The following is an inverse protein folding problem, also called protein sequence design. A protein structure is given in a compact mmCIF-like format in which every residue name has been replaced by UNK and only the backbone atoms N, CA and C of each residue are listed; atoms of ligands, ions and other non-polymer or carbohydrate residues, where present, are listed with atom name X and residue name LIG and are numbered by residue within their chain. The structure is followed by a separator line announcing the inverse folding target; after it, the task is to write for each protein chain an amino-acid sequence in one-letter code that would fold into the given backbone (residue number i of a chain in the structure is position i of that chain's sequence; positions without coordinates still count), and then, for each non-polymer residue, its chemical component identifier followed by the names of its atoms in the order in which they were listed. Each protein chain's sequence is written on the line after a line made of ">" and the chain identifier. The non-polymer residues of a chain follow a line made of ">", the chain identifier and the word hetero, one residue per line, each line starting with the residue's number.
data_IF_711966386904
#
_entry.id   IF_711966386904
#
_cell.length_a   1.000
_cell.length_b   1.000
_cell.length_c   1.000
_cell.angle_alpha   90.00
_cell.angle_beta   90.00
_cell.angle_gamma   90.00
#
_symmetry.space_group_name_H-M   'P 1'
#
loop_
_entity.id
_entity.type
_entity.pdbx_description
1 polymer ?
#
# COMPACT_ATOMS: atom_id res chain seq x y z
N UNK A 1 -7.67 -13.79 -21.47
CA UNK A 1 -7.67 -14.44 -22.10
C UNK A 1 -5.72 -14.94 -21.98
N UNK A 2 -5.13 -15.68 -21.01
CA UNK A 2 -4.04 -16.00 -21.01
C UNK A 2 -3.55 -16.81 -21.92
N UNK A 3 -2.54 -16.06 -22.58
CA UNK A 3 -1.79 -16.73 -23.60
C UNK A 3 -0.52 -17.68 -22.99
N UNK A 4 -1.13 -19.03 -22.95
CA UNK A 4 0.12 -19.64 -22.33
C UNK A 4 1.33 -19.80 -23.40
N UNK A 5 2.13 -18.79 -22.97
CA UNK A 5 3.40 -18.84 -23.67
C UNK A 5 4.96 -19.92 -22.93
N UNK A 6 4.03 -20.87 -22.64
CA UNK A 6 5.25 -21.53 -21.59
C UNK A 6 6.77 -21.57 -22.92
N UNK A 7 7.38 -20.51 -22.29
CA UNK A 7 8.92 -20.70 -23.06
C UNK A 7 9.39 -21.92 -22.07
N UNK A 8 10.52 -23.18 -23.13
CA UNK A 8 11.22 -24.18 -22.37
C UNK A 8 12.17 -23.28 -22.18
N UNK A 9 12.65 -22.82 -21.81
CA UNK A 9 13.91 -21.93 -21.43
C UNK A 9 14.58 -23.20 -20.10
N UNK A 10 16.21 -23.05 -19.79
CA UNK A 10 17.18 -23.76 -19.51
C UNK A 10 17.62 -22.77 -18.92
N UNK A 11 19.01 -23.09 -18.00
CA UNK A 11 19.31 -21.84 -16.90
C UNK A 11 20.40 -21.47 -17.73
N UNK A 12 21.20 -21.71 -19.32
CA UNK A 12 22.16 -21.23 -20.04
C UNK A 12 21.40 -20.15 -20.30
N UNK A 13 20.09 -20.37 -21.43
CA UNK A 13 19.50 -19.44 -21.88
C UNK A 13 18.79 -18.31 -20.20
N UNK A 14 18.48 -18.27 -19.36
CA UNK A 14 17.88 -17.56 -18.70
C UNK A 14 19.33 -16.74 -18.06
N UNK A 15 20.68 -17.15 -18.67
CA UNK A 15 21.68 -16.39 -18.23
C UNK A 15 22.17 -15.27 -19.40
N UNK A 16 21.78 -16.21 -20.23
CA UNK A 16 21.87 -15.30 -21.75
C UNK A 16 21.19 -14.04 -22.04
N UNK A 17 20.42 -14.00 -21.25
CA UNK A 17 18.91 -12.78 -21.24
C UNK A 17 19.10 -12.03 -20.18
N UNK A 18 20.46 -12.47 -19.29
CA UNK A 18 20.86 -11.75 -17.94
C UNK A 18 19.90 -11.76 -16.75
N UNK A 19 19.15 -12.96 -16.75
CA UNK A 19 18.69 -13.09 -15.54
C UNK A 19 18.67 -13.16 -13.85
N UNK A 20 20.24 -13.31 -14.23
CA UNK A 20 20.83 -13.36 -12.60
C UNK A 20 21.91 -12.01 -12.26
N UNK A 21 21.68 -11.29 -13.42
CA UNK A 21 22.53 -9.95 -13.39
C UNK A 21 22.26 -9.12 -12.01
N UNK A 22 20.80 -9.34 -11.29
CA UNK A 22 20.48 -8.13 -10.43
C UNK A 22 20.00 -9.41 -8.94
N UNK A 23 20.85 -10.33 -9.22
CA UNK A 23 20.26 -11.60 -7.71
C UNK A 23 20.99 -10.99 -7.04
N UNK A 24 20.74 -10.79 -5.55
CA UNK A 24 20.83 -10.36 -3.97
C UNK A 24 21.41 -11.57 -3.79
N UNK A 25 22.70 -11.35 -2.87
CA UNK A 25 23.51 -12.80 -2.39
C UNK A 25 23.67 -13.22 -1.43
N UNK A 26 23.61 -11.70 -0.25
CA UNK A 26 23.27 -11.29 0.61
C UNK A 26 22.32 -10.25 1.34
N UNK A 27 21.89 -10.67 2.72
CA UNK A 27 20.87 -9.86 3.41
C UNK A 27 21.77 -8.99 3.77
N UNK A 28 22.58 -7.31 3.26
CA UNK A 28 22.68 -6.35 3.46
C UNK A 28 21.38 -5.27 3.39
N UNK A 29 21.83 -4.08 4.43
CA UNK A 29 20.50 -2.94 4.71
C UNK A 29 20.36 -2.18 3.15
N UNK A 30 19.13 -2.16 3.13
CA UNK A 30 18.68 -1.69 1.26
C UNK A 30 19.31 -0.16 1.47
N UNK A 31 19.97 0.37 0.47
CA UNK A 31 20.64 1.44 0.55
C UNK A 31 19.71 2.63 0.35
N UNK A 32 18.51 2.22 0.01
CA UNK A 32 17.22 3.55 -0.11
C UNK A 32 16.57 3.44 1.09
N UNK A 33 16.43 2.58 1.93
CA UNK A 33 15.82 2.68 3.57
C UNK A 33 16.71 2.92 4.28
N UNK A 34 18.39 3.05 4.15
CA UNK A 34 19.16 3.99 4.99
C UNK A 34 18.91 5.26 4.27
N UNK A 35 18.78 5.82 3.41
CA UNK A 35 18.56 7.64 2.92
C UNK A 35 17.52 7.32 3.24
N UNK A 36 16.41 6.96 3.30
CA UNK A 36 14.96 7.12 3.96
C UNK A 36 14.98 7.78 5.56
N UNK A 37 16.34 6.52 5.94
CA UNK A 37 16.08 7.15 7.38
C UNK A 37 16.63 8.53 7.82
N UNK A 38 18.39 8.71 6.99
CA UNK A 38 18.51 9.85 7.16
C UNK A 38 17.69 11.42 6.35
N UNK A 39 16.70 10.82 5.70
CA UNK A 39 15.91 11.84 5.62
C UNK A 39 14.84 12.02 6.27
N UNK A 40 14.32 10.96 7.63
CA UNK A 40 13.84 11.23 8.95
C UNK A 40 14.76 11.98 9.76
N UNK A 41 15.48 11.03 10.11
CA UNK A 41 17.04 11.91 11.32
C UNK A 41 17.06 13.54 10.78
N UNK A 42 17.38 14.18 9.88
CA UNK A 42 17.06 15.48 9.09
C UNK A 42 15.99 15.76 9.31
N UNK A 43 14.62 15.48 9.26
CA UNK A 43 13.46 16.29 9.61
C UNK A 43 12.95 16.33 8.37
N UNK A 44 13.57 16.06 7.33
CA UNK A 44 13.17 16.32 5.72
C UNK A 44 11.82 15.42 5.70
N UNK A 45 10.88 15.87 6.07
CA UNK A 45 9.57 14.66 6.11
C UNK A 45 8.98 14.91 5.03
N UNK A 46 8.72 16.05 3.88
CA UNK A 46 8.23 16.00 2.56
C UNK A 46 8.99 15.07 1.54
N UNK A 47 10.54 14.96 1.79
CA UNK A 47 11.55 14.62 0.96
C UNK A 47 11.30 13.13 1.36
N UNK A 48 11.34 12.72 2.47
CA UNK A 48 11.10 11.65 2.90
C UNK A 48 9.56 10.48 2.26
N UNK A 49 8.77 11.58 2.85
CA UNK A 49 7.61 10.71 1.46
C UNK A 49 7.56 10.97 0.24
N UNK A 50 8.07 11.67 0.10
CA UNK A 50 8.21 11.45 -1.71
C UNK A 50 9.22 10.68 -2.46
N UNK A 51 10.32 9.98 -1.65
CA UNK A 51 11.04 9.14 -1.82
C UNK A 51 10.96 7.60 -1.49
N UNK A 52 9.92 7.83 0.25
CA UNK A 52 9.35 6.56 -0.16
C UNK A 52 8.32 6.00 -1.25
N UNK A 53 7.08 6.83 -1.80
CA UNK A 53 6.61 6.76 -2.62
C UNK A 53 7.19 5.91 -3.72
N UNK A 54 8.55 6.96 -4.35
CA UNK A 54 9.39 6.55 -5.73
C UNK A 54 9.72 5.11 -5.44
N UNK A 55 10.37 4.99 -4.27
CA UNK A 55 10.67 3.87 -3.89
C UNK A 55 9.57 2.37 -3.68
N UNK A 56 8.58 2.52 -3.68
CA UNK A 56 7.29 1.70 -3.92
C UNK A 56 7.24 1.18 -2.39
N UNK A 57 7.49 1.97 -1.28
CA UNK A 57 7.47 1.56 0.40
C UNK A 57 5.63 1.30 0.54
N UNK A 58 5.36 0.34 1.06
CA UNK A 58 3.75 0.10 1.07
C UNK A 58 3.48 0.82 2.19
N UNK A 59 2.38 2.04 1.75
CA UNK A 59 2.12 3.18 3.24
C UNK A 59 0.73 3.29 3.62
N UNK A 60 0.35 3.23 4.95
CA UNK A 60 -0.60 3.74 5.22
C UNK A 60 -0.55 4.77 6.08
N UNK A 61 -1.64 5.55 5.50
CA UNK A 61 -2.22 7.16 6.25
C UNK A 61 -3.13 6.90 7.11
N UNK A 62 -2.71 7.02 8.29
CA UNK A 62 -3.56 7.55 9.64
C UNK A 62 -3.65 8.35 10.03
N UNK A 63 -5.07 8.40 10.25
CA UNK A 63 -5.99 9.59 11.26
C UNK A 63 -7.45 9.53 11.77
N UNK A 64 -7.69 10.20 12.58
CA UNK A 64 -9.06 10.27 13.17
C UNK A 64 -10.27 10.76 11.70
N UNK A 65 -11.38 11.52 12.17
CA UNK A 65 -11.98 11.76 11.76
C UNK A 65 -11.39 13.49 11.30
N UNK A 66 -11.73 13.47 9.99
CA UNK A 66 -11.60 15.25 9.22
C UNK A 66 -10.20 15.97 9.71
N UNK A 67 -9.26 14.77 9.48
CA UNK A 67 -8.12 15.19 9.78
C UNK A 67 -7.02 15.51 8.31
N UNK A 68 -7.96 15.18 7.25
CA UNK A 68 -7.37 15.39 6.08
C UNK A 68 -6.92 13.94 5.36
N UNK A 69 -6.76 12.77 5.53
CA UNK A 69 -6.57 11.32 4.69
C UNK A 69 -6.68 11.78 3.37
N UNK A 70 -7.74 11.75 2.99
CA UNK A 70 -8.10 11.87 1.65
C UNK A 70 -7.51 12.91 0.56
N UNK A 71 -7.36 14.18 0.98
CA UNK A 71 -6.64 15.55 0.64
C UNK A 71 -5.31 14.95 0.41
N UNK A 72 -4.79 14.59 1.44
CA UNK A 72 -3.21 14.56 1.65
C UNK A 72 -2.68 13.05 0.95
N UNK A 73 -3.52 11.95 1.08
CA UNK A 73 -3.52 10.69 0.13
C UNK A 73 -3.31 11.69 -1.27
N UNK A 74 -4.41 12.42 -1.77
CA UNK A 74 -4.70 12.90 -3.51
C UNK A 74 -3.31 13.74 -3.55
N UNK A 75 -2.97 14.06 -2.19
CA UNK A 75 -1.19 15.21 -2.85
C UNK A 75 -0.55 14.10 -2.78
N UNK A 76 -0.31 12.93 -1.97
CA UNK A 76 0.72 12.35 -1.97
C UNK A 76 0.86 11.16 -3.79
N UNK A 77 -0.55 10.79 -4.06
CA UNK A 77 -0.48 10.70 -4.98
C UNK A 77 0.12 11.04 -6.33
N UNK A 78 0.19 12.31 -6.33
CA UNK A 78 0.49 13.18 -7.58
C UNK A 78 2.42 13.40 -7.88
N UNK A 79 2.89 12.25 -6.65
CA UNK A 79 4.40 11.90 -6.61
C UNK A 79 4.57 10.56 -7.54
N UNK A 80 3.52 10.07 -7.77
CA UNK A 80 3.27 8.91 -8.30
C UNK A 80 3.79 8.58 -10.10
N UNK A 81 4.94 7.79 -10.62
CA UNK A 81 4.69 8.05 -11.74
C UNK A 81 3.90 7.54 -12.57
N UNK A 82 3.82 8.62 -14.26
CA UNK A 82 2.51 8.56 -15.34
C UNK A 82 2.51 7.20 -15.51
N UNK A 83 3.53 6.85 -16.25
CA UNK A 83 3.55 5.45 -16.69
C UNK A 83 3.14 4.33 -16.09
N UNK A 84 2.99 4.30 -14.31
CA UNK A 84 2.44 2.93 -13.69
C UNK A 84 0.96 2.46 -13.65
N UNK A 85 0.71 1.47 -14.09
CA UNK A 85 -1.05 1.51 -14.23
C UNK A 85 -1.50 1.13 -12.21
N UNK A 86 -2.55 2.07 -12.07
CA UNK A 86 -2.74 2.30 -10.94
C UNK A 86 -4.52 1.49 -10.89
N UNK A 87 -4.90 0.50 -9.92
CA UNK A 87 -6.31 0.85 -9.67
C UNK A 87 -6.47 1.10 -8.17
N UNK A 88 -8.28 2.10 -8.33
CA UNK A 88 -8.04 2.05 -7.41
C UNK A 88 -9.75 1.61 -6.90
N UNK A 89 -9.28 0.80 -5.17
CA UNK A 89 -10.63 0.11 -4.93
C UNK A 89 -11.47 1.23 -3.53
N UNK A 90 -12.42 1.66 -4.01
CA UNK A 90 -13.20 2.77 -2.76
C UNK A 90 -14.79 2.23 -2.95
N UNK A 91 -15.40 3.00 -1.63
CA UNK A 91 -16.87 2.59 -1.16
C UNK A 91 -17.11 4.08 -2.06
N UNK A 92 -16.69 5.30 -2.11
CA UNK A 92 -16.82 6.36 -3.04
C UNK A 92 -15.67 6.98 -3.37
N UNK A 93 -16.19 7.40 -5.11
CA UNK A 93 -14.87 7.90 -5.78
C UNK A 93 -14.10 9.54 -5.39
N UNK A 94 -13.05 9.26 -4.53
CA UNK A 94 -12.53 10.00 -3.84
C UNK A 94 -11.13 10.31 -4.55
N UNK A 95 -10.56 9.50 -4.88
CA UNK A 95 -8.93 9.42 -5.45
C UNK A 95 -8.96 9.89 -6.37
N UNK A 96 -8.15 10.95 -6.89
CA UNK A 96 -8.11 11.62 -7.92
C UNK A 96 -6.46 11.56 -8.41
N UNK A 97 -6.66 10.81 -9.29
CA UNK A 97 -5.25 10.53 -10.31
C UNK A 97 -5.02 10.96 -12.08
N UNK A 98 -5.22 12.29 -12.11
CA UNK A 98 -5.87 12.60 -13.60
C UNK A 98 -4.45 12.61 -14.49
N UNK A 99 -3.58 12.97 -13.90
CA UNK A 99 -1.90 12.87 -14.08
C UNK A 99 -1.55 11.42 -14.76
N UNK A 100 -2.32 10.29 -14.33
CA UNK A 100 -2.23 8.71 -14.65
C UNK A 100 -2.78 8.14 -16.22
N UNK A 101 -2.33 7.95 -17.11
CA UNK A 101 -3.49 7.41 -17.84
C UNK A 101 -3.44 6.16 -18.09
N UNK A 102 -3.35 5.07 -17.49
CA UNK A 102 -3.78 3.79 -17.23
C UNK A 102 -4.14 3.54 -15.57
N UNK A 103 -5.23 4.61 -15.56
CA UNK A 103 -5.78 3.91 -14.43
C UNK A 103 -7.37 3.55 -14.73
N UNK A 104 -7.45 2.48 -13.65
CA UNK A 104 -9.02 1.99 -13.40
C UNK A 104 -9.84 2.41 -11.89
N UNK A 105 -10.39 2.64 -12.23
CA UNK A 105 -11.15 2.87 -11.00
C UNK A 105 -12.64 1.91 -10.30
N UNK A 106 -12.27 1.13 -9.41
CA UNK A 106 -13.66 0.04 -9.10
C UNK A 106 -13.95 1.14 -7.49
N UNK A 107 -15.32 0.49 -7.44
CA UNK A 107 -16.52 1.17 -6.46
C UNK A 107 -17.61 0.26 -6.07
N UNK A 108 -16.91 -0.41 -4.79
CA UNK A 108 -17.88 -1.13 -3.87
C UNK A 108 -19.26 -0.50 -3.85
N UNK A 109 -20.63 -1.82 -3.90
CA UNK A 109 -21.56 -1.15 -3.68
C UNK A 109 -22.03 -0.77 -2.42
N UNK A 110 -22.58 -0.30 -1.89
CA UNK A 110 -23.01 0.12 -0.60
C UNK A 110 -24.45 -0.01 -0.51
N UNK A 111 -24.98 -0.79 0.30
CA UNK A 111 -26.37 -0.95 1.40
C UNK A 111 -27.22 -1.42 -0.01
N UNK A 112 -27.56 -2.59 -0.78
CA UNK A 112 -28.76 -2.75 -1.31
C UNK A 112 -29.54 -1.98 -2.42
N UNK A 113 -28.96 -1.11 -3.29
CA UNK A 113 -29.00 -0.63 -4.51
C UNK A 113 -28.59 -0.70 -5.57
N UNK A 114 -28.98 -1.92 -5.50
CA UNK A 114 -28.21 -2.78 -7.30
C UNK A 114 -28.24 -4.24 -6.89
N UNK A 115 -28.47 -4.44 -8.19
CA UNK A 115 -28.43 -6.37 -8.66
C UNK A 115 -27.48 -7.28 -8.28
N UNK A 116 -26.31 -6.24 -7.86
CA UNK A 116 -24.84 -6.97 -7.41
C UNK A 116 -24.45 -6.39 -6.27
N UNK A 117 -24.23 -6.95 -5.43
CA UNK A 117 -23.35 -6.88 -3.71
C UNK A 117 -22.08 -7.07 -4.22
N UNK A 118 -21.09 -5.96 -4.74
CA UNK A 118 -19.92 -6.08 -4.98
C UNK A 118 -19.21 -5.65 -3.78
N UNK A 119 -18.06 -6.19 -2.51
CA UNK A 119 -17.83 -5.68 -1.99
C UNK A 119 -16.68 -5.41 -1.81
N UNK A 120 -15.56 -4.91 -1.00
CA UNK A 120 -14.53 -4.28 -0.88
C UNK A 120 -13.41 -5.43 -1.31
N UNK A 121 -13.72 -6.38 -0.48
CA UNK A 121 -12.85 -7.50 -0.85
C UNK A 121 -13.17 -8.39 -2.20
N UNK A 122 -14.17 -8.16 -2.95
CA UNK A 122 -14.20 -8.88 -4.34
C UNK A 122 -13.69 -7.98 -5.49
N UNK A 123 -13.34 -6.67 -5.02
CA UNK A 123 -12.48 -5.62 -5.51
C UNK A 123 -11.27 -5.89 -5.83
N UNK A 124 -10.67 -5.75 -4.13
CA UNK A 124 -9.14 -6.30 -4.40
C UNK A 124 -8.78 -7.76 -4.88
N UNK A 125 -9.95 -8.37 -4.76
CA UNK A 125 -9.66 -9.97 -5.66
C UNK A 125 -9.75 -10.06 -7.19
N UNK A 126 -10.81 -8.95 -8.08
CA UNK A 126 -10.63 -8.43 -8.93
C UNK A 126 -8.95 -7.78 -9.57
N UNK A 127 -8.81 -6.71 -8.74
CA UNK A 127 -7.78 -5.98 -8.94
C UNK A 127 -6.36 -6.72 -9.79
N UNK A 128 -6.15 -7.98 -8.76
CA UNK A 128 -4.96 -8.99 -8.99
C UNK A 128 -5.28 -9.27 -9.93
N UNK A 129 -6.31 -9.44 -10.95
CA UNK A 129 -6.14 -10.10 -12.19
C UNK A 129 -6.40 -8.95 -13.31
N UNK A 130 -6.37 -7.60 -13.01
CA UNK A 130 -5.90 -6.71 -13.78
C UNK A 130 -4.53 -6.30 -14.17
N UNK A 131 -3.71 -6.89 -13.14
CA UNK A 131 -2.20 -6.61 -13.10
C UNK A 131 -1.85 -4.99 -12.91
N UNK A 132 -1.79 -4.80 -11.72
CA UNK A 132 -1.86 -3.21 -11.05
C UNK A 132 -0.47 -3.30 -10.95
N UNK A 133 0.09 -2.29 -11.28
CA UNK A 133 1.80 -1.32 -10.56
C UNK A 133 1.43 -1.40 -9.12
N UNK A 134 0.70 -0.29 -8.72
CA UNK A 134 -0.09 -0.45 -7.30
C UNK A 134 -1.69 -0.48 -7.44
N UNK A 135 -1.78 -0.78 -5.91
CA UNK A 135 -3.16 -0.86 -5.23
C UNK A 135 -3.15 0.17 -4.14
N UNK A 136 -4.76 1.38 -5.18
CA UNK A 136 -5.04 2.34 -3.96
C UNK A 136 -6.23 1.56 -3.49
N UNK A 137 -5.95 1.37 -2.17
CA UNK A 137 -7.18 1.34 -1.82
C UNK A 137 -8.21 2.73 -0.71
N UNK A 138 -9.41 2.61 -0.82
CA UNK A 138 -9.62 4.63 -0.13
C UNK A 138 -9.46 4.20 1.61
N UNK A 139 -9.89 3.08 2.09
CA UNK A 139 -9.77 2.79 3.69
C UNK A 139 -10.17 1.42 3.86
N UNK A 140 -9.02 1.11 5.19
CA UNK A 140 -9.62 -0.24 5.48
C UNK A 140 -10.22 0.21 6.37
N UNK A 141 -11.48 -0.84 6.86
CA UNK A 141 -12.53 -0.86 7.75
C UNK A 141 -12.89 -2.30 8.63
N UNK A 142 -12.18 -3.30 7.53
CA UNK A 142 -12.65 -4.28 7.93
C UNK A 142 -11.84 -6.10 7.67
N UNK A 143 -12.19 -7.03 7.90
CA UNK A 143 -11.52 -8.38 7.22
C UNK A 143 -11.08 -7.65 5.67
N UNK A 144 -11.35 -7.23 4.85
CA UNK A 144 -10.73 -6.55 3.22
C UNK A 144 -8.87 -6.39 3.57
N UNK A 145 -8.80 -5.94 4.90
CA UNK A 145 -7.48 -5.80 5.41
C UNK A 145 -6.52 -7.00 5.18
N UNK A 146 -7.07 -7.92 5.21
CA UNK A 146 -6.44 -9.36 5.35
C UNK A 146 -5.81 -9.46 3.31
N UNK A 147 -6.91 -9.39 2.88
CA UNK A 147 -6.57 -9.36 1.08
C UNK A 147 -6.12 -8.27 0.43
N UNK A 148 -6.24 -6.84 0.97
CA UNK A 148 -5.02 -5.64 0.67
C UNK A 148 -3.60 -6.22 1.10
N UNK A 149 -3.58 -6.74 2.54
CA UNK A 149 -1.79 -7.30 2.72
C UNK A 149 -1.34 -8.12 1.93
N UNK A 150 -2.12 -9.31 1.61
CA UNK A 150 -1.87 -10.33 0.24
C UNK A 150 -1.90 -9.87 -0.26
N UNK A 151 -2.20 -8.97 -1.39
CA UNK A 151 -2.12 -8.13 -2.82
C UNK A 151 -0.80 -7.42 -2.86
N UNK A 152 -0.50 -6.80 -1.65
CA UNK A 152 0.54 -5.64 -1.73
C UNK A 152 1.86 -6.66 -1.74
N UNK A 153 1.73 -7.76 -0.74
CA UNK A 153 2.85 -9.00 -0.50
C UNK A 153 3.35 -9.72 -1.93
N UNK A 154 2.39 -9.84 -2.36
CA UNK A 154 2.35 -10.74 -4.16
C UNK A 154 2.68 -10.22 -5.35
N UNK A 155 3.46 -8.84 -5.28
CA UNK A 155 3.42 -8.29 -6.61
C UNK A 155 3.07 -6.73 -6.93
N UNK A 156 2.48 -6.24 -5.88
CA UNK A 156 2.11 -4.97 -6.12
C UNK A 156 2.70 -3.98 -5.01
N UNK A 157 3.76 -3.85 -4.86
CA UNK A 157 4.82 -2.83 -3.94
C UNK A 157 4.18 -1.19 -3.96
N UNK A 158 4.16 -0.60 -2.92
CA UNK A 158 3.97 0.78 -3.08
C UNK A 158 2.59 1.40 -3.39
N UNK A 159 1.74 0.31 -2.80
CA UNK A 159 0.16 0.49 -2.46
C UNK A 159 0.36 1.24 -1.01
N UNK A 160 -1.05 1.97 -1.25
CA UNK A 160 -1.46 2.90 -0.45
C UNK A 160 -2.69 2.81 0.32
N UNK A 161 -3.24 2.65 1.01
CA UNK A 161 -4.24 3.06 2.32
C UNK A 161 -4.58 4.01 3.08
N UNK A 162 -5.79 4.31 3.76
CA UNK A 162 -6.05 5.17 4.76
C UNK A 162 -6.48 4.20 6.02
N UNK A 163 -6.62 4.31 7.21
CA UNK A 163 -7.49 4.40 8.29
C UNK A 163 -7.72 4.70 9.04
N UNK A 164 -8.74 4.29 9.97
CA UNK A 164 -8.85 5.39 11.44
C UNK A 164 -8.00 5.11 12.59
N UNK A 165 -6.80 5.63 12.99
CA UNK A 165 -6.37 5.39 14.62
C UNK A 165 -5.62 7.04 14.63
N UNK A 166 -5.08 7.04 16.11
CA UNK A 166 -4.94 8.41 16.82
C UNK A 166 -3.09 8.29 16.90
N UNK A 167 -2.34 7.53 16.60
CA UNK A 167 -1.30 6.82 16.23
C UNK A 167 -0.84 6.08 15.65
N UNK A 168 0.55 5.85 15.10
CA UNK A 168 0.86 4.61 14.28
C UNK A 168 0.87 3.24 14.73
N UNK A 169 1.50 3.09 16.03
CA UNK A 169 0.95 2.30 17.00
C UNK A 169 -0.51 1.94 17.11
N UNK A 170 -1.25 2.63 17.14
CA UNK A 170 -2.63 1.87 16.74
C UNK A 170 -3.23 1.72 15.82
N UNK A 171 -2.53 2.25 14.85
CA UNK A 171 -2.84 1.96 13.05
C UNK A 171 -2.47 0.67 13.18
N UNK A 172 -1.16 0.31 13.42
CA UNK A 172 -0.77 -1.24 13.49
C UNK A 172 -1.69 -1.96 14.77
N UNK A 173 -2.20 -2.02 15.42
CA UNK A 173 -3.14 -2.96 16.15
C UNK A 173 -4.86 -3.05 15.54
N UNK A 174 -4.80 -1.63 15.02
CA UNK A 174 -6.21 -1.72 14.02
C UNK A 174 -6.28 -2.20 12.62
N UNK A 175 -4.86 -2.64 12.19
CA UNK A 175 -4.86 -3.68 10.73
C UNK A 175 -4.86 -5.90 11.33
N UNK A 176 -4.36 -5.28 12.78
CA UNK A 176 -4.20 -6.35 13.27
C UNK A 176 -5.62 -6.86 13.71
N UNK A 177 -6.00 -6.29 14.36
CA UNK A 177 -7.62 -6.45 14.57
C UNK A 177 -8.51 -6.90 13.64
N UNK A 178 -8.37 -5.73 12.19
CA UNK A 178 -9.42 -6.06 11.21
C UNK A 178 -8.75 -7.61 10.80
N UNK A 179 -7.33 -7.84 10.34
CA UNK A 179 -7.12 -9.36 10.06
C UNK A 179 -7.64 -10.50 10.74
N UNK A 180 -7.97 -9.99 12.06
CA UNK A 180 -8.00 -11.37 13.00
C UNK A 180 -9.28 -11.68 13.00
N UNK A 181 -10.24 -11.03 12.11
CA UNK A 181 -11.98 -10.77 11.96
C UNK A 181 -11.89 -11.69 10.60
N UNK A 182 -10.77 -11.86 10.01
CA UNK A 182 -11.42 -12.92 9.04
C UNK A 182 -11.22 -13.92 9.31
N UNK A 183 -10.82 -14.50 10.78
CA UNK A 183 -10.69 -15.53 11.03
C UNK A 183 -10.46 -17.16 10.43
N UNK A 184 -8.91 -16.93 10.61
CA UNK A 184 -8.03 -17.73 9.45
C UNK A 184 -7.20 -18.31 10.21
N UNK A 185 -7.63 -18.25 11.70
CA UNK A 185 -6.98 -19.49 12.63
C UNK A 185 -5.49 -19.28 12.89
N UNK A 186 -4.54 -18.28 12.48
CA UNK A 186 -3.56 -17.54 12.98
C UNK A 186 -3.43 -17.05 14.19
N UNK A 187 -2.36 -17.23 14.66
CA UNK A 187 -2.19 -16.01 16.09
C UNK A 187 -2.09 -14.88 15.88
N UNK A 188 -2.17 -13.79 17.04
CA UNK A 188 -2.22 -12.77 16.80
C UNK A 188 -0.56 -12.07 16.55
N UNK A 189 0.49 -13.19 17.15
CA UNK A 189 1.35 -12.47 17.07
C UNK A 189 2.20 -12.83 15.38
N UNK A 190 1.26 -13.88 14.52
CA UNK A 190 1.87 -14.00 13.28
C UNK A 190 1.22 -13.27 12.23
N UNK A 191 0.03 -12.83 12.74
CA UNK A 191 -0.65 -11.45 11.92
C UNK A 191 0.50 -10.31 12.31
N UNK A 192 0.87 -9.82 13.39
CA UNK A 192 1.45 -8.68 13.67
C UNK A 192 2.76 -8.59 12.77
N UNK A 193 3.41 -9.86 13.01
CA UNK A 193 5.21 -10.12 12.33
C UNK A 193 4.35 -10.33 10.97
N UNK A 194 3.23 -10.62 10.47
CA UNK A 194 3.42 -10.86 8.78
C UNK A 194 2.97 -8.83 8.93
N UNK A 195 1.63 -8.15 9.17
CA UNK A 195 1.38 -7.12 8.92
C UNK A 195 2.91 -6.01 9.53
N UNK A 196 4.01 -6.15 10.31
CA UNK A 196 5.12 -5.68 9.85
C UNK A 196 6.37 -5.76 9.36
N UNK A 197 6.01 -7.18 8.68
CA UNK A 197 6.66 -7.72 7.06
C UNK A 197 6.31 -6.43 6.07
N UNK A 198 5.12 -6.27 5.83
CA UNK A 198 4.47 -5.87 4.62
C UNK A 198 4.51 -4.29 4.29
N UNK A 199 3.72 -3.41 5.33
CA UNK A 199 3.43 -2.33 6.13
C UNK A 199 5.20 -1.70 6.56
N UNK A 200 5.74 -0.64 5.51
CA UNK A 200 6.71 -0.38 5.82
C UNK A 200 6.89 1.24 6.32
N UNK A 201 5.39 2.13 6.07
CA UNK A 201 5.17 3.11 6.35
C UNK A 201 3.87 3.63 6.96
N UNK A 202 3.86 4.25 8.11
CA UNK A 202 2.69 4.98 8.77
C UNK A 202 2.73 6.05 8.49
N UNK A 203 2.24 7.01 7.95
CA UNK A 203 1.93 8.43 8.38
C UNK A 203 0.79 8.81 8.87
N UNK A 204 1.18 9.35 10.35
CA UNK A 204 0.01 10.05 11.03
C UNK A 204 -0.64 11.37 10.71
N UNK A 205 -1.99 11.69 10.58
CA UNK A 205 -2.60 12.82 10.49
C UNK A 205 -2.73 13.66 11.48
N UNK A 206 -3.13 14.67 11.86
CA UNK A 206 -3.74 15.39 12.98
C UNK A 206 -4.27 16.67 12.37
N UNK A 207 -5.45 16.73 13.47
CA UNK A 207 -5.96 18.13 13.33
C UNK A 207 -5.58 18.92 14.51
N UNK A 208 -4.90 20.00 14.46
CA UNK A 208 -4.42 21.28 15.01
C UNK A 208 -5.32 22.18 15.38
N UNK A 209 -5.34 23.15 16.19
CA UNK A 209 -5.80 24.16 16.70
C UNK A 209 -6.34 25.31 15.09
N UNK A 210 -7.59 25.92 15.24
CA UNK A 210 -8.00 26.26 13.83
C UNK A 210 -7.69 25.59 13.05
N UNK A 211 -8.24 24.38 12.90
CA UNK A 211 -8.72 23.70 11.47
C UNK A 211 -7.15 23.35 10.85
N UNK A 212 -6.05 23.73 10.80
CA UNK A 212 -4.60 23.30 10.59
C UNK A 212 -4.81 21.84 10.45
N UNK A 213 -4.45 21.21 9.39
CA UNK A 213 -3.98 19.95 9.09
C UNK A 213 -2.72 19.23 8.76
N UNK A 214 -1.83 18.27 9.60
CA UNK A 214 -0.46 18.26 9.64
C UNK A 214 -0.07 17.23 9.83
N UNK A 215 0.96 16.78 9.49
CA UNK A 215 1.52 15.03 9.57
C UNK A 215 2.01 15.34 11.02
N UNK A 216 1.53 14.53 11.88
CA UNK A 216 2.34 14.62 13.33
C UNK A 216 3.41 13.72 13.77
N UNK A 217 3.39 12.65 13.14
CA UNK A 217 4.36 11.27 13.43
C UNK A 217 4.65 10.47 12.01
N UNK A 218 5.74 10.08 11.37
CA UNK A 218 5.77 9.04 10.73
C UNK A 218 6.53 8.02 11.46
N UNK A 219 5.99 6.41 11.43
CA UNK A 219 6.47 5.51 11.55
C UNK A 219 7.36 4.79 10.29
N UNK A 220 8.63 4.43 10.37
CA UNK A 220 9.09 3.53 8.95
C UNK A 220 10.04 2.41 9.70
N UNK A 221 9.65 1.63 8.66
CA UNK A 221 10.18 0.22 9.32
C UNK A 221 11.37 -0.12 7.87
N UNK A 222 12.60 -0.49 8.23
CA UNK A 222 13.75 -1.16 7.41
C UNK A 222 13.24 -2.45 6.60
N UNK A 223 13.36 -2.66 5.45
CA UNK A 223 13.00 -3.84 5.11
C UNK A 223 14.83 -4.53 4.49
N UNK A 224 14.59 -6.01 5.60
CA UNK A 224 15.30 -6.74 5.27
C UNK A 224 15.55 -6.80 3.78
N UNK A 225 16.97 -6.94 3.26
CA UNK A 225 16.76 -7.23 1.63
C UNK A 225 17.33 -9.16 1.74
#
# INVERSE_FOLDING_TARGET
>A
IRKQTILNLDLEQYEAIGAFQNTIVRQEANPIDKKLRDLLNAGAIKEFITQAILAKKNIIISGGTSTGKTTFFNAALKVVPPMERIITCEDAREIMIPHIPNRVHLVASKGGQGRAQVTMQDLIEACLRLRPDRLMLGELRGKEAFSFMRAVNTGHPGSISTLHADTPALAMEQLILMIMQAGLGITRDQIKNYVESVINVIIQLKRGARGVRYVSEVYFKETMI
#
